data_IF_327041113866
#
_entry.id   IF_327041113866
#
_cell.length_a   1.000
_cell.length_b   1.000
_cell.length_c   1.000
_cell.angle_alpha   90.00
_cell.angle_beta   90.00
_cell.angle_gamma   90.00
#
_symmetry.space_group_name_H-M   'P 1'
#
loop_
_entity.id
_entity.type
_entity.pdbx_description
1 polymer ?
#
# COMPACT_ATOMS: atom_id res chain seq x y z
N UNK A 1 -16.54 49.44 -5.55
CA UNK A 1 -16.14 48.20 -6.20
C UNK A 1 -15.49 47.16 -5.66
N UNK A 2 -16.74 46.17 -5.18
CA UNK A 2 -17.26 45.12 -4.06
C UNK A 2 -16.15 44.04 -4.97
N UNK A 3 -14.97 43.46 -3.99
CA UNK A 3 -14.12 42.47 -4.62
C UNK A 3 -15.01 41.10 -4.55
N UNK A 4 -15.01 40.64 -5.06
CA UNK A 4 -15.92 39.09 -4.77
C UNK A 4 -14.09 38.15 -5.19
N UNK A 5 -14.05 37.77 -4.08
CA UNK A 5 -13.39 36.02 -3.97
C UNK A 5 -13.49 35.27 -4.46
N UNK A 6 -13.21 34.54 -5.48
CA UNK A 6 -12.81 33.47 -6.55
C UNK A 6 -13.46 32.47 -6.12
N UNK A 7 -13.98 31.76 -5.64
CA UNK A 7 -13.87 30.63 -4.66
C UNK A 7 -13.13 28.99 -5.73
N UNK A 8 -12.12 29.29 -5.64
CA UNK A 8 -11.45 27.78 -6.49
C UNK A 8 -12.01 26.47 -5.92
N UNK A 9 -12.72 26.01 -7.11
CA UNK A 9 -13.60 24.72 -6.78
C UNK A 9 -12.18 23.54 -6.20
N UNK A 10 -12.49 22.88 -4.99
CA UNK A 10 -11.76 21.62 -4.69
C UNK A 10 -11.45 20.50 -5.61
N UNK A 11 -12.13 20.37 -6.62
CA UNK A 11 -12.40 19.28 -7.42
C UNK A 11 -11.03 19.19 -8.32
N UNK A 12 -10.34 19.88 -8.05
CA UNK A 12 -8.84 19.43 -8.48
C UNK A 12 -7.95 18.32 -8.04
N UNK A 13 -8.45 17.80 -6.70
CA UNK A 13 -7.30 16.69 -6.35
C UNK A 13 -7.80 15.64 -6.46
N UNK A 14 -9.41 15.03 -6.42
CA UNK A 14 -9.81 14.23 -6.81
C UNK A 14 -9.72 13.63 -8.49
N UNK A 15 -9.59 14.45 -9.35
CA UNK A 15 -9.32 13.94 -10.57
C UNK A 15 -8.06 13.80 -10.78
N UNK A 16 -6.73 14.42 -10.59
CA UNK A 16 -5.57 14.39 -10.04
C UNK A 16 -5.41 12.64 -10.32
N UNK A 17 -5.89 12.41 -8.40
CA UNK A 17 -5.17 10.55 -8.44
C UNK A 17 -5.46 9.98 -9.41
N UNK A 18 -7.05 9.81 -10.23
CA UNK A 18 -7.64 9.09 -11.09
C UNK A 18 -7.13 9.19 -12.24
N UNK A 19 -6.77 10.09 -12.84
CA UNK A 19 -5.57 10.91 -13.86
C UNK A 19 -4.30 9.78 -13.58
N UNK A 20 -3.37 10.76 -12.81
CA UNK A 20 -2.47 9.74 -12.57
C UNK A 20 -2.25 8.23 -12.56
N UNK A 21 -3.12 7.63 -11.88
CA UNK A 21 -3.30 5.88 -11.73
C UNK A 21 -3.72 5.69 -13.52
N UNK A 22 -4.53 6.56 -14.12
CA UNK A 22 -4.93 5.47 -15.78
C UNK A 22 -3.90 5.99 -16.56
N UNK A 23 -3.02 7.31 -16.00
CA UNK A 23 -1.51 7.51 -17.28
C UNK A 23 -0.33 6.32 -16.93
N UNK A 24 -0.57 5.78 -15.77
CA UNK A 24 0.85 4.68 -15.62
C UNK A 24 0.39 3.12 -15.35
N UNK A 25 -0.68 3.12 -15.44
CA UNK A 25 -1.86 1.73 -15.29
C UNK A 25 -2.31 1.36 -16.69
N UNK A 26 -2.74 0.30 -16.98
CA UNK A 26 -3.87 -0.37 -17.94
C UNK A 26 -5.42 -0.11 -17.47
N UNK A 27 -5.56 0.68 -16.26
CA UNK A 27 -6.86 0.70 -15.77
C UNK A 27 -7.72 1.15 -16.52
N UNK A 28 -8.60 1.64 -16.97
CA UNK A 28 -10.01 1.90 -17.75
C UNK A 28 -10.79 2.48 -17.21
N UNK A 29 -10.88 2.91 -15.96
CA UNK A 29 -12.27 2.60 -14.92
C UNK A 29 -12.29 4.27 -15.06
N UNK A 30 -13.67 4.94 -15.41
CA UNK A 30 -14.13 6.22 -15.26
C UNK A 30 -14.79 6.57 -13.99
N UNK A 31 -14.77 7.52 -13.46
CA UNK A 31 -15.56 8.72 -12.37
C UNK A 31 -14.67 8.82 -11.53
N UNK A 32 -14.99 9.49 -10.02
CA UNK A 32 -14.62 9.78 -8.70
C UNK A 32 -13.64 8.00 -8.75
N UNK A 33 -12.71 8.82 -7.54
CA UNK A 33 -12.25 7.53 -6.76
C UNK A 33 -12.39 6.53 -6.31
N UNK A 34 -13.54 7.24 -5.41
CA UNK A 34 -14.84 5.96 -4.59
C UNK A 34 -15.71 5.31 -5.28
N UNK A 35 -15.49 5.60 -6.54
CA UNK A 35 -16.78 4.79 -7.47
C UNK A 35 -16.26 3.58 -8.28
N UNK A 36 -14.90 4.16 -7.79
CA UNK A 36 -14.00 2.83 -8.86
C UNK A 36 -13.56 1.64 -8.47
N UNK A 37 -14.76 1.15 -7.02
CA UNK A 37 -15.00 -0.18 -6.32
C UNK A 37 -15.73 -0.80 -6.86
N UNK A 38 -17.02 -0.38 -7.06
CA UNK A 38 -18.24 -0.72 -7.60
C UNK A 38 -18.09 -0.98 -8.79
N UNK A 39 -17.45 0.22 -9.74
CA UNK A 39 -17.69 0.14 -11.82
C UNK A 39 -16.03 -0.69 -11.74
N UNK A 40 -15.09 -1.43 -10.80
CA UNK A 40 -14.28 -1.99 -11.38
C UNK A 40 -15.15 -4.03 -11.33
N UNK A 41 -16.51 -4.09 -10.69
CA UNK A 41 -16.93 -5.31 -10.70
C UNK A 41 -17.76 -5.89 -11.36
N UNK A 42 -17.27 -6.98 -12.02
CA UNK A 42 -17.53 -8.10 -13.47
C UNK A 42 -16.36 -7.53 -14.34
N UNK A 43 -15.44 -6.65 -14.10
CA UNK A 43 -14.69 -6.23 -14.98
C UNK A 43 -13.17 -6.94 -14.55
N UNK A 44 -13.28 -6.54 -13.13
CA UNK A 44 -11.37 -6.67 -12.57
C UNK A 44 -11.87 -7.59 -11.19
N UNK A 45 -10.95 -8.38 -11.06
CA UNK A 45 -10.73 -8.93 -9.96
C UNK A 45 -10.98 -8.00 -8.58
N UNK A 46 -11.10 -8.28 -7.44
CA UNK A 46 -11.45 -7.80 -6.21
C UNK A 46 -10.62 -8.26 -4.69
N UNK A 47 -10.26 -7.65 -3.87
CA UNK A 47 -9.21 -8.28 -3.12
C UNK A 47 -8.87 -7.51 -1.93
N UNK A 48 -8.93 -8.35 -0.62
CA UNK A 48 -8.57 -7.41 0.20
C UNK A 48 -6.95 -7.87 0.96
N UNK A 49 -6.21 -8.14 -0.43
CA UNK A 49 -5.03 -8.77 -0.26
C UNK A 49 -4.26 -7.51 -1.44
N UNK A 50 -3.20 -7.12 -1.34
CA UNK A 50 -2.41 -6.54 -2.43
C UNK A 50 -1.88 -7.35 -3.30
N UNK A 51 -1.30 -6.71 -4.59
CA UNK A 51 -0.91 -7.24 -5.34
C UNK A 51 -0.02 -6.02 -6.22
N UNK A 52 1.39 -6.94 -6.68
CA UNK A 52 1.97 -5.22 -7.51
C UNK A 52 1.26 -5.14 -8.61
N UNK A 53 0.43 -3.54 -8.85
CA UNK A 53 0.01 -3.33 -9.98
C UNK A 53 -1.48 -3.43 -9.84
N UNK A 54 -1.62 -3.44 -8.45
CA UNK A 54 -3.07 -3.21 -8.27
C UNK A 54 -3.09 -2.28 -7.62
N UNK A 55 -4.60 -1.76 -7.33
CA UNK A 55 -5.00 -0.34 -7.50
C UNK A 55 -5.74 -0.02 -6.10
N UNK A 56 -5.19 0.33 -4.64
CA UNK A 56 -5.90 0.33 -3.35
C UNK A 56 -7.12 1.59 -3.30
N UNK A 57 -8.08 1.20 -3.20
CA UNK A 57 -9.17 2.13 -3.39
C UNK A 57 -9.44 2.55 -2.06
N UNK A 58 -9.60 4.20 -1.50
CA UNK A 58 -10.41 4.54 -0.52
C UNK A 58 -11.06 4.84 -0.46
N UNK A 59 -11.73 4.87 0.55
CA UNK A 59 -13.02 5.32 1.11
C UNK A 59 -13.54 6.74 0.81
N UNK A 60 -14.34 7.42 0.17
CA UNK A 60 -14.78 8.77 0.88
C UNK A 60 -14.78 8.73 2.80
N UNK A 61 -13.64 9.84 2.85
CA UNK A 61 -13.65 10.28 4.19
C UNK A 61 -13.65 11.77 4.24
N UNK A 62 -13.63 12.38 5.59
CA UNK A 62 -13.31 13.67 5.79
C UNK A 62 -12.46 14.90 4.65
N UNK A 63 -11.09 14.40 4.97
CA UNK A 63 -10.25 14.97 3.89
C UNK A 63 -9.99 14.26 2.37
N UNK A 64 -10.97 13.00 2.22
CA UNK A 64 -10.96 12.70 0.89
C UNK A 64 -12.68 12.23 0.55
N UNK A 65 -12.87 13.55 -0.01
CA UNK A 65 -14.49 13.84 -0.01
C UNK A 65 -15.12 12.76 -0.97
N UNK A 66 -14.01 12.94 -2.43
CA UNK A 66 -14.33 12.24 -3.48
C UNK A 66 -13.43 10.74 -3.37
N UNK A 67 -12.89 10.19 -2.41
CA UNK A 67 -12.27 8.81 -2.18
C UNK A 67 -10.73 9.06 -3.05
N UNK A 68 -9.68 8.11 -2.73
CA UNK A 68 -8.84 8.41 -3.51
C UNK A 68 -8.28 6.74 -3.84
N UNK A 69 -7.69 7.02 -5.03
CA UNK A 69 -6.74 5.82 -5.67
C UNK A 69 -5.30 5.80 -5.77
N UNK A 70 -4.67 4.77 -5.28
CA UNK A 70 -2.99 4.74 -5.81
C UNK A 70 -2.91 3.69 -6.35
N UNK A 71 -2.03 3.47 -7.43
CA UNK A 71 -1.45 2.31 -7.70
C UNK A 71 -0.15 1.75 -6.53
N UNK A 72 -0.49 0.16 -6.42
CA UNK A 72 0.84 -0.63 -5.55
C UNK A 72 1.57 -0.68 -6.95
N UNK A 73 2.88 -0.17 -6.34
CA UNK A 73 4.37 -0.25 -7.02
C UNK A 73 5.28 -1.48 -6.67
N UNK A 74 4.98 -1.70 -5.28
CA UNK A 74 5.65 -3.19 -4.41
C UNK A 74 4.94 -3.74 -3.35
N UNK A 75 4.59 -4.80 -2.98
CA UNK A 75 4.45 -5.23 -1.53
C UNK A 75 5.82 -5.95 -0.94
N UNK A 76 5.57 -4.65 -0.15
CA UNK A 76 7.09 -4.90 0.84
C UNK A 76 6.72 -6.15 1.68
N UNK A 77 5.87 -6.08 2.95
CA UNK A 77 5.50 -6.88 3.64
C UNK A 77 4.14 -7.56 3.74
N UNK A 78 3.72 -8.20 4.89
CA UNK A 78 1.68 -8.07 4.55
C UNK A 78 1.05 -7.01 5.30
N UNK A 79 1.43 -6.07 6.31
CA UNK A 79 1.35 -4.97 6.18
C UNK A 79 1.52 -3.75 5.91
N UNK A 80 2.80 -3.60 4.37
CA UNK A 80 3.43 -2.34 3.88
C UNK A 80 3.50 -2.84 3.01
N UNK A 81 2.76 -1.70 2.00
CA UNK A 81 3.11 -1.64 0.83
C UNK A 81 3.13 0.11 0.48
N UNK A 82 4.36 0.02 -1.19
CA UNK A 82 4.66 1.26 -1.83
C UNK A 82 3.60 1.41 -3.17
N UNK A 83 3.47 2.79 -3.19
CA UNK A 83 2.50 3.44 -4.07
C UNK A 83 2.97 4.10 -4.76
N UNK A 84 2.52 4.30 -6.23
CA UNK A 84 2.31 5.93 -7.11
C UNK A 84 0.66 6.44 -6.98
N UNK A 85 1.35 7.76 -6.98
CA UNK A 85 -0.30 8.36 -6.43
C UNK A 85 0.01 9.63 -6.67
N UNK A 86 -1.14 10.68 -6.67
CA UNK A 86 -1.15 12.03 -6.55
C UNK A 86 -1.92 12.40 -5.11
N UNK A 87 -1.05 12.85 -4.19
CA UNK A 87 -1.53 12.60 -2.65
C UNK A 87 -2.28 14.47 -2.28
N UNK A 88 -2.98 14.23 -1.36
CA UNK A 88 -3.09 15.34 -0.79
C UNK A 88 -2.50 16.74 -0.08
N UNK A 89 -2.29 17.67 -1.11
CA UNK A 89 -1.27 18.78 -0.95
C UNK A 89 0.15 19.18 -1.76
N UNK A 90 -0.03 17.78 -2.57
CA UNK A 90 0.82 17.81 -3.61
C UNK A 90 0.60 17.63 -5.03
N UNK A 91 1.36 18.16 -5.93
CA UNK A 91 0.40 18.48 -7.45
C UNK A 91 1.40 17.19 -8.14
N UNK A 92 0.93 16.43 -9.54
CA UNK A 92 1.71 15.26 -9.68
C UNK A 92 1.55 14.05 -8.88
N UNK A 93 2.48 13.24 -9.99
CA UNK A 93 2.73 11.84 -8.91
C UNK A 93 3.76 11.57 -7.82
N UNK A 94 3.92 10.94 -7.37
CA UNK A 94 4.44 10.80 -6.15
C UNK A 94 4.84 9.13 -6.07
N UNK A 95 5.70 8.90 -6.30
CA UNK A 95 6.35 7.12 -5.98
C UNK A 95 6.69 6.43 -5.07
N UNK A 96 6.50 5.45 -5.13
CA UNK A 96 6.98 4.66 -3.83
C UNK A 96 6.40 4.99 -2.19
N UNK A 97 5.51 5.75 -2.19
CA UNK A 97 5.13 5.86 -1.31
C UNK A 97 4.45 5.06 -0.48
N UNK A 98 4.90 5.18 1.12
CA UNK A 98 4.70 3.83 1.75
C UNK A 98 2.90 4.04 2.08
N UNK A 99 2.68 3.17 2.09
CA UNK A 99 1.24 2.54 3.13
C UNK A 99 1.45 1.36 3.43
N UNK A 100 0.94 2.06 5.32
CA UNK A 100 1.00 0.72 6.33
C UNK A 100 -0.60 0.61 6.30
N UNK A 101 -0.99 -1.06 6.49
CA UNK A 101 -2.19 -1.44 7.21
C UNK A 101 -2.33 -1.53 8.80
N UNK A 102 -3.12 -0.60 8.83
CA UNK A 102 -3.35 -0.53 10.74
C UNK A 102 -4.90 -1.48 10.80
N UNK A 103 -5.55 -1.97 10.13
CA UNK A 103 -6.73 -2.95 10.49
C UNK A 103 -6.10 -3.62 11.69
N UNK A 104 -7.46 -3.96 12.29
CA UNK A 104 -7.31 -4.80 13.00
C UNK A 104 -6.78 -6.52 12.82
N UNK A 105 -7.57 -7.06 11.39
CA UNK A 105 -7.45 -8.03 10.94
C UNK A 105 -6.22 -8.35 9.82
N UNK A 106 -5.84 -7.14 9.60
CA UNK A 106 -4.36 -7.04 8.67
C UNK A 106 -5.19 -7.52 7.40
N UNK A 107 -6.58 -6.60 6.72
CA UNK A 107 -7.71 -7.16 5.61
C UNK A 107 -7.36 -5.87 5.31
N UNK A 108 -6.29 -4.97 5.48
CA UNK A 108 -6.39 -3.89 4.87
C UNK A 108 -7.58 -2.82 4.57
N UNK A 109 -8.71 -2.99 5.78
CA UNK A 109 -10.08 -1.85 5.57
C UNK A 109 -9.59 -0.81 6.25
N UNK A 110 -8.50 -0.42 6.78
CA UNK A 110 -7.86 0.58 7.05
C UNK A 110 -6.38 0.82 6.99
N UNK A 111 -6.15 2.24 6.79
CA UNK A 111 -4.63 2.10 6.25
C UNK A 111 -4.45 3.70 6.62
N UNK A 112 -2.82 3.89 7.19
CA UNK A 112 -1.91 4.94 7.38
C UNK A 112 -1.18 5.25 5.87
N UNK A 113 -0.85 6.54 5.54
CA UNK A 113 0.01 7.06 4.50
C UNK A 113 1.13 7.80 4.80
N UNK A 114 2.37 7.21 4.46
CA UNK A 114 3.88 8.29 4.71
C UNK A 114 3.29 9.79 4.61
N UNK A 115 3.81 11.05 5.47
CA UNK A 115 3.72 11.63 5.59
C UNK A 115 5.30 12.65 5.16
N UNK A 116 5.77 12.54 4.17
CA UNK A 116 6.98 13.41 3.36
C UNK A 116 7.37 14.05 4.45
N UNK A 117 6.63 15.32 3.91
CA UNK A 117 7.47 16.83 5.01
C UNK A 117 7.93 16.54 6.47
N UNK A 118 7.52 15.32 6.93
CA UNK A 118 7.65 14.74 8.20
C UNK A 118 8.63 13.30 8.22
N UNK A 119 8.86 12.87 7.63
CA UNK A 119 9.58 11.61 6.85
C UNK A 119 9.06 10.22 7.81
N UNK A 120 7.68 10.23 8.09
CA UNK A 120 7.08 9.86 9.32
C UNK A 120 6.00 8.94 8.65
N UNK A 121 4.85 8.27 9.76
CA UNK A 121 4.39 7.79 9.20
C UNK A 121 3.13 8.65 9.09
N UNK A 122 1.97 8.81 8.49
CA UNK A 122 1.15 9.75 8.77
C UNK A 122 0.18 9.36 10.09
N UNK A 123 -0.65 9.84 10.40
CA UNK A 123 -1.28 9.87 11.99
C UNK A 123 -2.52 9.47 12.05
N UNK A 124 -2.94 9.61 10.89
CA UNK A 124 -4.31 9.80 10.08
C UNK A 124 -4.34 8.22 9.40
N UNK A 125 -5.32 8.22 9.99
CA UNK A 125 -6.30 6.24 9.12
C UNK A 125 -7.49 6.94 8.29
N UNK A 126 -7.36 5.78 6.80
CA UNK A 126 -8.01 6.36 6.14
C UNK A 126 -9.05 4.52 5.88
N UNK A 127 -10.01 4.44 5.33
CA UNK A 127 -10.66 3.39 5.30
C UNK A 127 -10.62 3.67 3.80
N UNK A 128 -10.01 2.08 3.28
CA UNK A 128 -10.26 1.41 2.37
C UNK A 128 -11.34 0.47 1.80
N UNK A 129 -11.71 0.40 0.50
CA UNK A 129 -12.50 -0.85 0.13
C UNK A 129 -11.65 -2.63 -0.21
N UNK A 130 -10.23 -2.20 -0.67
CA UNK A 130 -9.38 -3.24 -0.81
C UNK A 130 -8.45 -2.92 -2.10
N UNK A 131 -8.06 -4.01 -2.75
CA UNK A 131 -7.48 -3.05 -3.99
C UNK A 131 -8.23 -4.01 -5.28
N UNK A 132 -8.07 -3.49 -6.44
CA UNK A 132 -8.64 -3.65 -7.63
C UNK A 132 -7.54 -4.27 -8.34
N UNK A 133 -7.49 -5.69 -8.56
CA UNK A 133 -6.12 -6.30 -9.29
C UNK A 133 -6.27 -6.21 -10.83
N UNK A 134 -5.01 -6.03 -11.47
CA UNK A 134 -4.94 -5.81 -12.92
C UNK A 134 -5.29 -7.30 -13.46
N UNK A 135 -5.74 -7.68 -14.51
CA UNK A 135 -5.82 -8.41 -15.55
C UNK A 135 -4.78 -9.84 -15.20
N UNK A 136 -5.62 -10.88 -14.87
CA UNK A 136 -4.52 -12.04 -14.25
C UNK A 136 -3.63 -12.30 -14.00
N UNK A 137 -3.66 -11.41 -12.94
CA UNK A 137 -2.83 -10.52 -11.28
C UNK A 137 -3.70 -11.38 -10.20
N UNK A 138 -3.23 -11.76 -9.16
CA UNK A 138 -3.18 -12.59 -7.88
C UNK A 138 -2.52 -11.87 -6.72
N UNK A 139 -3.37 -11.98 -5.87
CA UNK A 139 -2.93 -11.34 -4.77
C UNK A 139 -1.48 -11.77 -4.07
N UNK A 140 -0.69 -11.30 -3.75
CA UNK A 140 0.77 -11.43 -3.27
C UNK A 140 0.59 -11.89 -1.75
N UNK A 141 0.71 -12.95 -1.51
CA UNK A 141 1.41 -13.23 -0.35
C UNK A 141 2.83 -13.25 0.32
N UNK A 142 3.14 -11.99 0.82
CA UNK A 142 4.36 -11.83 1.38
C UNK A 142 4.48 -12.97 2.52
N UNK A 143 4.89 -14.09 2.44
CA UNK A 143 5.49 -14.95 3.87
C UNK A 143 6.37 -14.38 5.21
N UNK A 144 5.86 -14.05 6.11
CA UNK A 144 7.00 -13.78 6.92
C UNK A 144 8.34 -14.40 7.03
N UNK A 145 9.24 -13.68 6.52
CA UNK A 145 10.24 -13.33 6.62
C UNK A 145 10.98 -15.34 6.72
N UNK A 146 11.58 -16.38 6.14
CA UNK A 146 11.64 -17.52 6.98
C UNK A 146 12.87 -16.98 8.46
N UNK A 147 12.37 -17.27 9.47
CA UNK A 147 12.96 -16.93 10.80
C UNK A 147 13.97 -17.72 10.41
N UNK A 148 15.21 -17.25 10.06
CA UNK A 148 16.52 -17.42 10.38
C UNK A 148 16.43 -18.82 11.31
N UNK A 149 16.54 -20.20 11.08
CA UNK A 149 16.78 -21.47 11.68
C UNK A 149 17.82 -21.30 12.71
N UNK A 150 18.00 -20.88 13.94
CA UNK A 150 18.49 -20.99 14.58
C UNK A 150 19.38 -22.22 14.63
N UNK A 151 20.29 -22.50 13.88
CA UNK A 151 21.35 -24.14 13.91
C UNK A 151 21.19 -24.54 15.18
N UNK A 152 21.12 -25.86 15.63
CA UNK A 152 21.06 -26.02 17.14
C UNK A 152 22.62 -26.08 16.90
N UNK A 153 22.90 -25.44 18.27
CA UNK A 153 24.33 -25.16 18.72
C UNK A 153 24.76 -27.01 18.71
N UNK A 154 25.70 -27.13 18.09
CA UNK A 154 26.76 -28.47 17.70
C UNK A 154 27.00 -28.77 19.09
N UNK A 155 26.53 -30.10 19.85
CA UNK A 155 27.22 -31.20 20.37
C UNK A 155 28.85 -30.75 20.83
N UNK A 156 29.15 -30.64 21.53
CA UNK A 156 30.98 -30.20 21.56
C UNK A 156 31.29 -31.89 21.56
N UNK A 157 31.92 -32.07 21.23
CA UNK A 157 33.11 -33.54 20.98
C UNK A 157 33.61 -33.49 22.18
N UNK A 158 33.39 -34.18 23.15
CA UNK A 158 34.50 -34.36 24.07
C UNK A 158 35.94 -35.16 23.55
N UNK A 159 36.90 -34.40 23.18
CA UNK A 159 37.96 -35.05 22.84
C UNK A 159 38.32 -35.44 24.01
N UNK A 160 38.69 -37.10 24.00
CA UNK A 160 39.62 -38.10 25.27
C UNK A 160 40.88 -37.48 24.88
N UNK A 161 41.57 -37.12 25.40
CA UNK A 161 43.17 -36.93 25.88
C UNK A 161 43.06 -38.44 26.43
N UNK A 162 44.25 -39.10 25.72
CA UNK A 162 44.73 -40.54 25.74
C UNK A 162 46.62 -40.39 26.53
N UNK A 163 46.51 -40.45 27.52
CA UNK A 163 47.72 -40.04 27.82
C UNK A 163 48.81 -41.51 28.25
N UNK A 164 49.63 -41.66 26.88
CA UNK A 164 50.56 -42.28 27.00
C UNK A 164 51.67 -42.35 27.93
N UNK A 165 51.50 -43.38 29.29
CA UNK A 165 53.15 -43.35 29.56
C UNK A 165 53.96 -43.75 29.17
N UNK A 166 55.00 -43.82 28.98
CA UNK A 166 56.35 -44.22 28.24
C UNK A 166 56.98 -44.65 29.34
N UNK A 167 57.96 -46.12 29.28
CA UNK A 167 58.56 -46.67 30.18
C UNK A 167 60.16 -45.76 29.68
#
# INVERSE_FOLDING_TARGET
>A
MAFVPAVIPTTAQAEDCVRVVRAISDFTIQGDAWTWWAHASGRYAQSSQPAAGSVLVFKRSGRLNRGHVSLVSRVIDRRTIEVDHSWLGGRGLRRDMRVVDVSAHNDWSAVRVWHEPGDTLGMRSYPTYGFILPHGARPQHVDAEPRLAVAPAGRAARATVRLHTAR
#
